data_IF_748835191813
#
_entry.id   IF_748835191813
#
_cell.length_a   1.000
_cell.length_b   1.000
_cell.length_c   1.000
_cell.angle_alpha   90.00
_cell.angle_beta   90.00
_cell.angle_gamma   90.00
#
_symmetry.space_group_name_H-M   'P 1'
#
loop_
_entity.id
_entity.type
_entity.pdbx_description
1 polymer ?
#
# COMPACT_ATOMS: atom_id res chain seq x y z
N UNK A 1 44.06 5.22 8.95
CA UNK A 1 42.72 4.60 9.93
C UNK A 1 41.56 5.86 9.20
N UNK A 2 40.93 6.02 8.20
CA UNK A 2 39.75 6.81 8.18
C UNK A 2 39.02 6.26 9.62
N UNK A 3 38.78 7.34 10.58
CA UNK A 3 37.37 7.19 11.66
C UNK A 3 36.44 6.52 10.91
N UNK A 4 36.04 5.49 11.47
CA UNK A 4 34.83 5.13 11.16
C UNK A 4 33.58 5.86 11.81
N UNK A 5 32.65 6.41 10.82
CA UNK A 5 31.64 7.27 11.17
C UNK A 5 30.76 6.76 11.83
N UNK A 6 30.08 7.43 12.75
CA UNK A 6 29.47 6.78 14.13
C UNK A 6 28.40 6.61 13.26
N UNK A 7 27.74 5.19 13.44
CA UNK A 7 26.17 4.84 12.82
C UNK A 7 25.15 5.12 14.31
N UNK A 8 24.13 5.44 14.10
CA UNK A 8 22.71 5.81 15.05
C UNK A 8 21.78 5.55 14.48
N UNK A 9 20.87 4.72 15.09
CA UNK A 9 19.67 4.01 15.12
C UNK A 9 18.80 4.59 15.32
N UNK A 10 17.54 4.94 14.98
CA UNK A 10 16.77 5.90 15.27
C UNK A 10 15.21 5.52 15.20
N UNK A 11 14.42 4.99 16.41
CA UNK A 11 13.81 3.92 16.62
C UNK A 11 14.08 3.15 16.57
N UNK A 12 13.41 1.99 17.25
CA UNK A 12 13.36 0.43 17.59
C UNK A 12 12.05 -0.24 17.39
N UNK A 13 11.34 0.11 16.08
CA UNK A 13 10.43 -0.75 15.63
C UNK A 13 10.60 -1.69 14.67
N UNK A 14 10.25 -2.60 14.30
CA UNK A 14 10.57 -3.50 12.65
C UNK A 14 12.14 -2.98 12.02
N UNK A 15 11.74 -2.05 11.65
CA UNK A 15 12.65 -1.58 10.56
C UNK A 15 14.10 -1.54 11.30
N UNK A 16 13.95 -0.60 12.60
CA UNK A 16 15.20 -0.03 13.20
C UNK A 16 16.31 -1.31 14.11
N UNK A 17 15.11 -2.69 13.99
CA UNK A 17 15.83 -4.28 14.66
C UNK A 17 16.35 -4.62 13.41
N UNK A 18 15.99 -4.38 12.33
CA UNK A 18 16.64 -5.02 11.33
C UNK A 18 17.81 -4.10 10.65
N UNK A 19 17.49 -3.24 10.89
CA UNK A 19 19.09 -2.08 10.83
C UNK A 19 19.99 -2.63 11.86
N UNK A 20 19.44 -2.45 12.84
CA UNK A 20 20.37 -3.21 13.82
C UNK A 20 21.22 -4.41 13.42
N UNK A 21 20.32 -5.21 13.35
CA UNK A 21 20.82 -6.85 13.15
C UNK A 21 21.93 -6.69 11.86
N UNK A 22 21.46 -5.90 10.76
CA UNK A 22 22.47 -6.03 9.89
C UNK A 22 23.61 -5.24 10.01
N UNK A 23 23.77 -4.05 10.73
CA UNK A 23 24.81 -3.17 11.37
C UNK A 23 25.88 -4.16 12.29
N UNK A 24 25.34 -4.91 12.60
CA UNK A 24 25.62 -6.01 14.15
C UNK A 24 26.17 -6.97 12.92
N UNK A 25 26.07 -7.74 12.42
CA UNK A 25 26.47 -8.58 11.40
C UNK A 25 27.41 -8.09 10.74
N UNK A 26 27.64 -7.26 10.41
CA UNK A 26 28.67 -6.54 9.49
C UNK A 26 29.75 -5.56 10.17
N UNK A 27 29.70 -6.38 11.58
CA UNK A 27 30.94 -5.33 12.56
C UNK A 27 31.12 -3.85 12.38
N UNK A 28 29.84 -3.27 12.19
CA UNK A 28 29.75 -1.78 12.40
C UNK A 28 29.18 -1.30 13.66
N UNK A 29 29.86 -0.70 14.36
CA UNK A 29 29.25 0.34 15.80
C UNK A 29 28.32 1.27 15.27
N UNK A 30 27.55 1.10 16.24
CA UNK A 30 26.60 2.16 16.08
C UNK A 30 25.71 1.95 17.82
N UNK A 31 25.18 3.30 18.15
CA UNK A 31 24.27 3.70 19.24
C UNK A 31 22.71 3.61 18.80
N UNK A 32 21.61 3.52 19.85
CA UNK A 32 20.58 3.77 19.40
C UNK A 32 19.83 4.74 20.32
N UNK A 33 18.62 5.57 19.33
CA UNK A 33 18.09 6.36 19.99
C UNK A 33 16.48 5.64 19.91
N UNK A 34 15.97 5.63 21.24
CA UNK A 34 14.55 5.64 21.34
C UNK A 34 14.23 5.92 22.53
N UNK A 35 13.10 6.58 22.89
CA UNK A 35 12.47 7.24 23.73
C UNK A 35 11.34 6.19 24.25
N UNK A 36 11.38 5.55 24.04
CA UNK A 36 10.04 4.55 24.38
C UNK A 36 10.34 2.94 24.14
N UNK A 37 11.62 2.29 24.29
CA UNK A 37 12.16 0.87 23.87
C UNK A 37 11.07 0.06 24.29
N UNK A 38 10.39 -1.21 23.36
CA UNK A 38 9.55 -1.85 23.85
C UNK A 38 10.66 -3.18 24.31
N UNK A 39 9.92 -4.16 25.60
CA UNK A 39 10.79 -5.02 26.43
C UNK A 39 11.58 -5.86 25.42
N UNK A 40 10.94 -6.05 24.48
CA UNK A 40 11.35 -7.08 23.39
C UNK A 40 12.63 -6.66 22.24
N UNK A 41 12.65 -5.38 22.08
CA UNK A 41 13.18 -4.72 21.40
C UNK A 41 14.73 -4.82 22.35
N UNK A 42 14.69 -4.15 23.79
CA UNK A 42 15.35 -4.19 24.39
C UNK A 42 16.20 -5.81 24.47
N UNK A 43 15.53 -6.75 25.00
CA UNK A 43 15.97 -7.93 24.90
C UNK A 43 16.99 -8.16 23.52
N UNK A 44 16.03 -8.05 22.23
CA UNK A 44 17.15 -8.37 20.90
C UNK A 44 18.44 -7.74 21.10
N UNK A 45 18.06 -6.43 21.38
CA UNK A 45 19.80 -5.62 21.55
C UNK A 45 20.26 -5.85 21.98
N UNK A 46 19.81 -6.34 23.30
CA UNK A 46 21.62 -7.13 24.33
C UNK A 46 21.86 -8.32 23.95
N UNK A 47 21.07 -9.66 22.89
CA UNK A 47 21.48 -10.37 22.52
C UNK A 47 22.97 -10.43 21.48
N UNK A 48 22.96 -8.83 20.50
CA UNK A 48 23.90 -8.87 19.39
C UNK A 48 25.12 -8.58 19.54
N UNK A 49 25.79 -9.28 19.40
CA UNK A 49 27.44 -9.62 19.44
C UNK A 49 28.32 -8.38 20.16
N UNK A 50 28.00 -7.02 19.81
CA UNK A 50 28.29 -5.56 20.68
C UNK A 50 27.20 -5.01 20.65
N UNK A 51 26.26 -5.12 22.11
CA UNK A 51 24.82 -4.61 22.30
C UNK A 51 25.16 -2.93 22.08
N UNK A 52 24.55 -2.53 21.22
CA UNK A 52 24.55 -1.08 21.22
C UNK A 52 23.75 -0.36 22.82
N UNK A 53 24.80 1.24 22.58
CA UNK A 53 24.34 2.22 24.01
C UNK A 53 22.72 2.07 23.34
N UNK A 54 21.45 2.16 24.16
CA UNK A 54 20.27 2.68 24.02
C UNK A 54 20.20 4.10 24.98
N UNK A 55 20.27 5.35 24.22
CA UNK A 55 19.61 6.51 24.79
C UNK A 55 18.78 7.36 24.68
N UNK A 56 17.80 8.10 24.96
CA UNK A 56 16.69 9.15 24.31
C UNK A 56 16.85 9.85 22.77
N UNK A 57 16.06 10.09 22.01
CA UNK A 57 16.48 10.49 20.92
C UNK A 57 17.02 12.04 21.56
N UNK A 58 16.69 13.01 22.51
CA UNK A 58 17.00 14.27 22.65
C UNK A 58 18.14 14.23 23.34
N UNK A 59 18.87 13.20 23.98
CA UNK A 59 20.50 12.92 24.42
C UNK A 59 21.39 12.40 23.93
N UNK A 60 20.97 12.22 21.94
CA UNK A 60 21.76 11.92 21.24
C UNK A 60 23.29 12.89 20.55
N UNK A 61 24.10 12.78 20.86
CA UNK A 61 25.32 13.45 20.30
C UNK A 61 25.30 13.77 18.54
N UNK A 62 25.35 14.88 18.23
CA UNK A 62 25.58 15.25 16.93
C UNK A 62 27.17 15.15 16.62
N UNK A 63 27.64 14.14 16.10
CA UNK A 63 28.84 14.12 15.70
C UNK A 63 29.29 14.28 14.30
N UNK A 64 30.01 15.77 13.87
CA UNK A 64 29.91 15.77 11.97
C UNK A 64 30.14 14.69 11.74
N UNK A 65 29.59 14.47 10.59
CA UNK A 65 30.16 13.20 9.63
C UNK A 65 29.35 11.73 10.08
N UNK A 66 28.44 12.13 11.19
CA UNK A 66 28.02 10.47 11.14
C UNK A 66 26.72 10.38 10.19
N UNK A 67 26.59 9.14 10.29
CA UNK A 67 25.12 8.59 9.48
C UNK A 67 24.01 8.22 10.81
N UNK A 68 23.18 8.92 10.62
CA UNK A 68 21.20 8.71 12.00
C UNK A 68 20.57 7.64 10.76
N UNK A 69 20.76 6.66 11.00
CA UNK A 69 18.95 5.88 9.82
C UNK A 69 18.03 5.77 11.10
N UNK A 70 17.19 6.79 10.36
CA UNK A 70 15.63 6.78 10.97
C UNK A 70 14.78 5.81 10.54
N UNK A 71 14.31 5.42 11.44
CA UNK A 71 12.88 4.11 11.22
C UNK A 71 11.93 4.97 10.95
N UNK A 72 11.00 4.35 9.57
CA UNK A 72 9.47 5.29 8.72
C UNK A 72 8.95 6.40 9.95
N UNK A 73 8.67 4.86 11.33
CA UNK A 73 7.68 6.05 11.96
C UNK A 73 8.41 6.81 13.02
N UNK A 74 9.26 7.00 13.38
CA UNK A 74 9.97 8.21 13.64
C UNK A 74 9.52 9.63 12.86
N UNK A 75 9.27 10.74 13.62
CA UNK A 75 8.69 12.09 12.84
C UNK A 75 9.94 12.93 12.79
N UNK A 76 10.22 13.27 11.58
CA UNK A 76 11.50 13.67 10.99
C UNK A 76 11.28 15.38 11.61
N UNK A 77 9.74 15.75 11.92
CA UNK A 77 9.87 17.20 12.62
C UNK A 77 10.23 16.97 13.94
N UNK A 78 11.09 16.20 14.36
CA UNK A 78 11.65 16.06 15.97
C UNK A 78 12.66 16.84 15.84
N UNK A 79 13.00 17.93 16.69
CA UNK A 79 13.76 19.05 17.27
C UNK A 79 14.76 18.54 16.89
N UNK A 80 15.41 17.64 17.27
CA UNK A 80 16.82 16.79 17.16
C UNK A 80 17.01 16.25 16.17
N UNK A 81 16.11 15.61 15.24
CA UNK A 81 16.43 15.41 13.72
C UNK A 81 16.47 16.83 12.80
N UNK A 82 15.98 17.62 12.87
CA UNK A 82 15.78 18.96 12.57
C UNK A 82 17.00 19.23 12.06
N UNK A 83 18.10 19.50 13.29
CA UNK A 83 18.94 20.31 13.98
C UNK A 83 20.11 19.32 13.60
N UNK A 84 20.52 17.82 13.44
CA UNK A 84 21.34 17.05 13.08
C UNK A 84 21.51 17.81 11.70
N UNK A 85 21.47 17.56 10.46
CA UNK A 85 22.19 17.90 9.38
C UNK A 85 22.96 19.49 9.38
N UNK A 86 22.04 20.13 10.20
CA UNK A 86 22.85 21.41 10.04
C UNK A 86 24.26 21.04 11.32
N UNK A 87 24.34 20.37 11.74
CA UNK A 87 25.30 19.88 12.34
C UNK A 87 26.14 18.95 12.14
N UNK A 88 26.05 18.59 10.50
CA UNK A 88 26.78 18.01 9.39
C UNK A 88 26.54 16.47 9.62
N UNK A 89 25.56 16.14 10.37
CA UNK A 89 25.04 14.65 10.68
C UNK A 89 24.02 14.21 9.39
N UNK A 90 24.29 12.93 8.73
CA UNK A 90 23.71 12.63 7.21
C UNK A 90 22.39 11.68 8.12
N UNK A 91 20.99 12.46 7.45
CA UNK A 91 19.85 11.57 7.79
C UNK A 91 19.24 10.32 6.72
N UNK A 92 19.23 8.98 7.04
CA UNK A 92 19.25 7.93 6.00
C UNK A 92 17.94 7.40 6.62
N UNK A 93 18.06 5.61 5.95
CA UNK A 93 17.01 5.25 6.59
C UNK A 93 17.41 3.72 5.42
N UNK A 94 16.67 2.84 6.57
CA UNK A 94 17.01 1.18 6.01
C UNK A 94 16.81 0.85 4.68
N UNK A 95 16.16 1.66 3.74
CA UNK A 95 15.96 1.30 1.95
C UNK A 95 16.76 1.84 1.73
N UNK A 96 17.23 3.18 2.14
CA UNK A 96 18.54 3.87 1.30
C UNK A 96 19.45 2.66 1.74
N UNK A 97 19.74 2.62 3.14
CA UNK A 97 20.79 1.32 3.41
C UNK A 97 20.46 0.28 2.59
N UNK A 98 19.83 -0.78 2.43
CA UNK A 98 19.62 -1.72 1.32
C UNK A 98 19.81 -1.53 0.17
N UNK A 99 19.45 -0.52 -0.32
CA UNK A 99 19.84 0.18 -1.84
C UNK A 99 21.60 -0.39 -1.96
N UNK A 100 22.21 0.57 -1.23
CA UNK A 100 23.73 0.69 -1.35
C UNK A 100 24.45 -0.80 -0.79
N UNK A 101 23.33 -1.96 -0.74
CA UNK A 101 23.84 -3.37 -0.16
C UNK A 101 23.19 -4.26 -1.86
N UNK A 102 22.50 -3.75 -2.19
CA UNK A 102 21.62 -5.01 -2.88
C UNK A 102 22.50 -4.91 -4.42
N UNK A 103 22.74 -6.52 -5.00
CA UNK A 103 23.35 -6.29 -5.72
C UNK A 103 22.23 -6.84 -7.34
N UNK A 104 21.12 -7.38 -6.92
CA UNK A 104 19.92 -7.48 -7.89
C UNK A 104 19.21 -6.19 -8.11
N UNK A 105 18.54 -5.92 -9.45
CA UNK A 105 17.85 -5.34 -9.74
C UNK A 105 16.72 -4.91 -8.78
N UNK A 106 16.52 -3.66 -8.67
CA UNK A 106 15.18 -3.03 -7.36
C UNK A 106 14.16 -2.65 -7.86
N UNK A 107 12.65 -3.36 -7.61
CA UNK A 107 11.80 -2.71 -7.88
C UNK A 107 11.17 -1.78 -6.95
N UNK A 108 10.47 -0.61 -6.98
CA UNK A 108 9.67 0.22 -6.00
C UNK A 108 8.37 0.32 -6.33
N UNK A 109 7.27 0.26 -5.73
CA UNK A 109 6.57 0.28 -5.83
C UNK A 109 5.58 1.02 -4.88
N UNK A 110 4.76 2.54 -5.22
CA UNK A 110 4.36 3.37 -4.26
C UNK A 110 3.16 3.58 -4.94
N UNK A 111 2.35 4.61 -3.65
CA UNK A 111 1.44 4.81 -4.10
C UNK A 111 -0.11 4.93 -2.65
N UNK A 112 -0.84 5.77 -3.10
CA UNK A 112 -1.78 5.80 -1.68
C UNK A 112 -2.36 4.57 -1.60
N UNK A 113 -3.08 3.65 -2.70
CA UNK A 113 -3.86 2.46 -2.29
C UNK A 113 -3.10 1.82 -3.83
N UNK A 114 -3.38 -0.19 -3.24
CA UNK A 114 -3.24 -0.69 -4.59
C UNK A 114 -1.62 -1.43 -4.30
N UNK A 115 -0.67 -0.87 -3.38
CA UNK A 115 0.55 -1.41 -3.59
C UNK A 115 0.85 -2.72 -2.94
N UNK A 116 0.63 -2.79 -1.92
CA UNK A 116 0.48 -4.68 -1.56
C UNK A 116 -0.15 -5.40 -2.63
N UNK A 117 -1.08 -5.23 -3.04
CA UNK A 117 -2.01 -6.52 -4.68
C UNK A 117 -0.88 -6.14 -5.80
N UNK A 118 -0.59 -4.73 -6.04
CA UNK A 118 0.64 -4.96 -7.03
C UNK A 118 2.00 -5.85 -6.86
N UNK A 119 2.60 -5.29 -5.67
CA UNK A 119 3.89 -6.41 -5.14
C UNK A 119 3.67 -7.47 -5.04
N UNK A 120 2.32 -7.81 -4.85
CA UNK A 120 2.01 -9.60 -5.09
C UNK A 120 1.92 -10.13 -6.03
N UNK A 121 1.45 -8.97 -6.89
CA UNK A 121 0.88 -9.46 -8.59
C UNK A 121 2.00 -9.73 -9.36
N UNK A 122 2.89 -8.70 -8.92
CA UNK A 122 4.61 -8.63 -9.47
C UNK A 122 5.66 -9.50 -8.65
N UNK A 123 5.46 -10.05 -7.52
CA UNK A 123 6.05 -11.26 -7.18
C UNK A 123 5.15 -13.02 -7.58
N UNK A 124 3.86 -12.65 -7.93
CA UNK A 124 3.25 -14.11 -8.36
C UNK A 124 4.23 -14.08 -9.50
N UNK A 125 3.71 -13.38 -10.51
CA UNK A 125 4.38 -12.90 -11.96
C UNK A 125 6.09 -13.41 -12.14
N UNK A 126 6.47 -12.98 -11.35
CA UNK A 126 8.37 -12.93 -11.42
C UNK A 126 8.67 -13.70 -11.04
N UNK A 127 7.99 -14.71 -10.20
CA UNK A 127 8.54 -16.00 -9.59
C UNK A 127 8.20 -17.64 -10.16
N UNK A 128 7.54 -17.13 -11.73
CA UNK A 128 7.33 -18.39 -12.28
C UNK A 128 8.35 -18.16 -13.28
N UNK A 129 9.39 -16.95 -13.48
CA UNK A 129 10.05 -16.82 -14.56
C UNK A 129 11.66 -16.48 -14.36
N UNK A 130 11.51 -16.24 -12.30
CA UNK A 130 12.84 -15.61 -12.15
C UNK A 130 13.18 -16.76 -10.62
N UNK A 131 14.46 -17.57 -11.15
CA UNK A 131 14.13 -18.47 -9.74
C UNK A 131 14.25 -17.87 -8.04
N UNK A 132 14.69 -16.80 -7.92
CA UNK A 132 14.52 -16.22 -6.68
C UNK A 132 14.21 -14.95 -6.73
N UNK A 133 13.23 -14.49 -6.61
CA UNK A 133 12.61 -12.88 -6.30
C UNK A 133 12.06 -13.00 -4.54
N UNK A 134 12.46 -11.79 -4.42
CA UNK A 134 12.29 -11.58 -2.91
C UNK A 134 11.64 -10.19 -2.68
N UNK A 135 10.45 -10.06 -1.70
CA UNK A 135 9.47 -9.08 -1.70
C UNK A 135 9.34 -8.90 -0.18
N UNK A 136 9.43 -7.67 0.12
CA UNK A 136 8.99 -6.70 1.30
C UNK A 136 9.12 -5.54 1.25
N UNK A 137 9.52 -4.76 2.62
CA UNK A 137 9.88 -3.06 2.95
C UNK A 137 8.90 -2.44 3.62
N UNK A 138 7.98 -2.25 2.93
CA UNK A 138 6.82 -1.54 3.87
C UNK A 138 5.61 -2.82 4.63
N UNK A 139 5.84 -3.33 3.86
CA UNK A 139 5.30 -4.82 3.98
C UNK A 139 5.47 -6.13 4.33
N UNK A 140 5.39 -7.34 5.04
CA UNK A 140 6.27 -8.51 5.42
C UNK A 140 7.67 -8.34 6.14
N UNK A 141 8.51 -8.90 5.20
CA UNK A 141 9.81 -9.03 5.87
C UNK A 141 10.76 -7.00 5.62
N UNK A 142 11.08 -6.80 6.62
CA UNK A 142 12.01 -5.51 6.33
C UNK A 142 13.29 -5.39 5.13
N UNK A 143 13.32 -4.61 4.56
CA UNK A 143 14.32 -4.58 2.93
C UNK A 143 15.62 -5.56 3.56
N UNK A 144 16.42 -4.60 4.98
CA UNK A 144 17.69 -5.36 4.93
C UNK A 144 17.97 -6.69 5.53
N UNK A 145 16.34 -7.33 5.51
CA UNK A 145 16.48 -8.79 6.56
C UNK A 145 15.88 -9.64 4.85
N UNK A 146 16.06 -9.11 3.72
CA UNK A 146 15.85 -9.53 2.57
C UNK A 146 17.27 -10.11 1.77
N UNK A 147 18.25 -9.29 1.78
CA UNK A 147 19.69 -9.46 1.54
C UNK A 147 19.83 -10.96 1.58
N UNK A 148 20.55 -10.81 -0.14
CA UNK A 148 20.82 -12.44 0.04
C UNK A 148 21.38 -12.33 -1.59
N UNK A 149 22.79 -13.48 -1.50
CA UNK A 149 23.63 -12.77 -2.91
C UNK A 149 23.13 -13.80 -3.62
N UNK A 150 21.51 -14.40 -3.51
CA UNK A 150 21.13 -15.69 -4.85
C UNK A 150 20.44 -14.87 -5.14
N UNK A 151 19.54 -13.22 -4.84
CA UNK A 151 18.55 -13.14 -5.84
C UNK A 151 18.83 -12.43 -7.08
N UNK A 152 17.18 -12.88 -7.61
CA UNK A 152 17.45 -12.55 -9.22
C UNK A 152 16.70 -10.89 -9.40
N UNK A 153 15.93 -10.83 -8.49
CA UNK A 153 14.86 -9.68 -8.44
C UNK A 153 14.43 -9.37 -6.87
N UNK A 154 14.51 -8.32 -6.69
CA UNK A 154 14.02 -7.69 -5.06
C UNK A 154 12.70 -6.80 -5.69
N UNK A 155 11.47 -7.09 -5.03
CA UNK A 155 10.23 -6.12 -4.96
C UNK A 155 9.65 -5.82 -3.85
N UNK A 156 9.93 -4.38 -3.88
CA UNK A 156 9.50 -3.39 -2.22
C UNK A 156 8.71 -2.25 -2.34
N UNK A 157 7.51 -3.01 -1.94
CA UNK A 157 6.45 -1.98 -1.45
C UNK A 157 6.87 -1.02 -0.87
N UNK A 158 6.96 0.38 -0.85
CA UNK A 158 7.46 1.59 -0.67
C UNK A 158 6.30 2.50 0.08
N UNK A 159 6.34 3.16 1.53
CA UNK A 159 5.66 4.16 1.77
C UNK A 159 6.45 5.27 1.83
N UNK A 160 5.12 6.32 1.52
CA UNK A 160 5.98 7.56 1.48
C UNK A 160 7.17 7.81 2.86
N UNK A 161 6.46 7.66 4.09
CA UNK A 161 7.65 7.77 5.26
C UNK A 161 9.56 6.91 4.71
N UNK A 162 8.95 6.07 4.15
CA UNK A 162 10.72 5.48 3.38
C UNK A 162 10.97 6.35 2.49
N UNK A 163 10.27 6.77 1.61
CA UNK A 163 10.67 7.99 0.48
C UNK A 163 11.32 9.07 1.11
N UNK A 164 11.11 9.51 2.12
CA UNK A 164 11.42 11.16 2.33
C UNK A 164 13.14 10.51 2.71
N UNK A 165 13.37 9.53 3.00
CA UNK A 165 15.53 10.04 3.55
C UNK A 165 15.89 8.77 2.11
N UNK A 166 14.78 8.32 1.35
CA UNK A 166 15.24 7.03 0.44
C UNK A 166 15.23 7.89 -1.06
N UNK A 167 15.75 9.01 -1.14
CA UNK A 167 15.95 9.82 -2.19
C UNK A 167 16.98 8.99 -3.87
N UNK A 168 16.73 9.29 -4.77
CA UNK A 168 17.36 8.73 -5.76
C UNK A 168 17.83 7.29 -5.83
N UNK A 169 16.64 6.13 -5.41
CA UNK A 169 17.07 5.19 -5.22
C UNK A 169 17.49 4.47 -6.45
N UNK A 170 18.41 3.82 -6.65
CA UNK A 170 18.82 3.45 -7.79
C UNK A 170 18.22 2.22 -8.19
N UNK A 171 16.85 2.33 -8.64
CA UNK A 171 15.73 0.97 -9.21
C UNK A 171 15.66 0.56 -10.13
N UNK A 172 15.41 -0.46 -11.05
CA UNK A 172 15.59 -1.04 -12.13
C UNK A 172 13.73 -0.72 -12.92
N UNK A 173 13.41 -0.91 -11.82
CA UNK A 173 11.78 0.03 -11.97
C UNK A 173 11.52 0.80 -10.84
N UNK A 174 10.90 1.92 -11.07
CA UNK A 174 9.86 2.90 -10.10
C UNK A 174 8.34 2.90 -10.68
N UNK A 175 7.62 2.64 -9.54
CA UNK A 175 6.60 2.39 -9.76
C UNK A 175 5.43 3.55 -9.07
N UNK A 176 4.72 4.57 -9.75
CA UNK A 176 3.30 5.21 -8.67
C UNK A 176 2.08 4.83 -9.15
N UNK A 177 1.38 4.44 -8.28
CA UNK A 177 0.03 3.81 -9.03
C UNK A 177 -0.69 4.60 -8.84
N UNK A 178 -1.01 5.77 -7.64
CA UNK A 178 -2.47 6.19 -7.52
C UNK A 178 -1.96 7.40 -6.71
N UNK A 179 -2.34 8.56 -6.25
CA UNK A 179 -2.38 9.62 -5.50
C UNK A 179 -3.64 10.19 -4.79
N UNK A 180 -4.33 10.09 -3.80
CA UNK A 180 -5.11 10.56 -2.90
C UNK A 180 -4.24 10.69 -1.78
N UNK A 181 -5.27 12.08 -0.82
CA UNK A 181 -5.33 12.35 0.27
C UNK A 181 -5.21 11.37 1.14
N UNK A 182 -3.69 11.54 2.09
CA UNK A 182 -3.63 11.01 3.25
C UNK A 182 -2.22 11.26 4.18
N UNK A 183 -2.16 10.53 5.24
CA UNK A 183 -1.46 10.89 6.22
C UNK A 183 -1.07 12.81 6.39
N UNK A 184 -2.34 13.69 6.38
CA UNK A 184 -2.19 15.13 6.47
C UNK A 184 -1.78 15.44 8.22
N UNK A 185 -1.64 14.35 8.54
CA UNK A 185 -1.13 14.61 10.15
C UNK A 185 0.79 15.07 10.25
N UNK A 186 1.33 14.16 9.05
CA UNK A 186 2.29 14.49 9.12
C UNK A 186 3.37 15.14 7.79
N UNK A 187 2.16 15.09 6.98
CA UNK A 187 2.96 16.22 5.73
C UNK A 187 2.14 17.98 6.06
N UNK A 188 3.01 19.07 5.25
CA UNK A 188 2.49 20.37 5.97
C UNK A 188 1.09 20.21 4.90
N UNK A 189 1.38 19.94 3.71
CA UNK A 189 -0.03 20.05 2.38
C UNK A 189 0.05 18.72 1.94
N UNK A 190 -0.50 18.20 0.61
CA UNK A 190 -1.41 17.35 -0.07
C UNK A 190 0.19 17.32 -1.13
N UNK A 191 0.07 18.25 -1.67
CA UNK A 191 1.38 18.40 -2.99
C UNK A 191 2.34 18.26 -2.14
N UNK A 192 3.18 18.23 -0.59
CA UNK A 192 4.27 17.89 0.07
C UNK A 192 4.09 16.33 0.07
N UNK A 193 3.02 15.35 0.19
CA UNK A 193 3.25 14.49 0.80
C UNK A 193 2.94 13.59 -1.08
N UNK A 194 2.67 14.20 -1.93
CA UNK A 194 2.47 13.85 -3.94
C UNK A 194 3.78 13.79 -4.05
N UNK A 195 4.56 14.97 -3.65
CA UNK A 195 6.01 14.80 -4.32
C UNK A 195 7.18 14.18 -3.75
N UNK A 196 7.00 13.69 -2.35
CA UNK A 196 7.91 12.79 -1.86
C UNK A 196 7.00 11.58 -2.77
N UNK A 197 6.10 10.53 -2.68
CA UNK A 197 5.33 9.75 -3.46
C UNK A 197 6.47 9.65 -4.51
N UNK A 198 6.39 11.08 -5.31
CA UNK A 198 7.20 11.27 -7.01
C UNK A 198 8.48 11.06 -6.89
N UNK A 199 8.97 10.94 -5.54
CA UNK A 199 10.41 10.82 -5.80
C UNK A 199 10.91 9.83 -5.94
N UNK A 200 10.27 8.75 -6.27
CA UNK A 200 10.38 6.71 -6.41
C UNK A 200 10.59 7.10 -8.09
N UNK A 201 10.67 8.09 -8.66
CA UNK A 201 10.91 8.36 -10.41
C UNK A 201 12.48 8.87 -10.56
N UNK A 202 13.34 9.63 -8.95
CA UNK A 202 14.40 9.76 -8.84
C UNK A 202 15.65 8.67 -8.94
N UNK A 203 15.97 8.59 -9.93
CA UNK A 203 17.15 7.40 -10.21
C UNK A 203 16.28 6.05 -10.89
N UNK A 204 15.00 6.10 -10.92
CA UNK A 204 14.92 4.64 -11.78
C UNK A 204 15.25 4.69 -13.07
N UNK A 205 15.54 3.47 -13.86
CA UNK A 205 15.88 3.32 -14.92
C UNK A 205 14.20 3.14 -15.96
N UNK A 206 13.34 2.96 -15.18
CA UNK A 206 11.80 2.52 -15.77
C UNK A 206 11.23 3.24 -14.99
N UNK A 207 10.09 3.94 -15.69
CA UNK A 207 8.64 4.49 -14.48
C UNK A 207 7.56 3.27 -15.00
N UNK A 208 6.90 3.22 -14.32
CA UNK A 208 5.72 2.95 -14.15
C UNK A 208 4.55 3.74 -13.46
N UNK A 209 3.32 4.08 -14.14
CA UNK A 209 2.56 5.83 -13.36
C UNK A 209 1.42 5.69 -13.85
N UNK A 210 0.25 5.55 -12.82
CA UNK A 210 -1.58 5.26 -13.39
C UNK A 210 -1.50 6.59 -14.07
N UNK A 211 -2.54 6.99 -15.34
CA UNK A 211 -2.58 8.09 -15.97
C UNK A 211 -3.31 9.49 -14.98
N UNK A 212 -3.34 9.15 -13.94
CA UNK A 212 -3.90 10.16 -12.87
C UNK A 212 -2.57 11.00 -12.53
N UNK A 213 -1.92 10.56 -12.63
CA UNK A 213 -0.46 11.00 -11.97
C UNK A 213 0.86 11.46 -12.85
N UNK A 214 0.48 11.39 -14.28
CA UNK A 214 1.40 11.27 -15.19
C UNK A 214 2.03 12.36 -15.17
N UNK A 215 1.11 14.04 -14.45
CA UNK A 215 2.26 15.13 -14.59
C UNK A 215 3.54 15.29 -13.30
N UNK A 216 2.66 14.45 -12.23
CA UNK A 216 4.03 13.95 -11.29
C UNK A 216 4.95 13.01 -11.82
N UNK A 217 4.92 12.53 -12.40
CA UNK A 217 6.03 11.18 -13.35
C UNK A 217 6.82 12.30 -13.94
N UNK A 218 6.00 13.21 -14.70
CA UNK A 218 7.27 13.82 -16.04
C UNK A 218 8.04 14.45 -15.14
N UNK A 219 8.28 14.91 -13.78
CA UNK A 219 9.37 15.82 -13.17
C UNK A 219 9.99 15.36 -12.46
N UNK A 220 10.44 13.81 -12.53
CA UNK A 220 11.35 12.41 -12.28
C UNK A 220 12.13 12.20 -13.67
N UNK A 221 13.48 11.65 -13.63
CA UNK A 221 14.21 11.50 -14.97
C UNK A 221 14.60 10.03 -14.90
N UNK A 222 13.40 9.58 -15.24
CA UNK A 222 13.39 8.22 -15.82
C UNK A 222 14.06 8.11 -17.26
N UNK A 223 14.62 6.80 -17.59
CA UNK A 223 14.64 6.66 -19.25
C UNK A 223 13.56 6.81 -20.21
N UNK A 224 12.30 5.72 -19.54
CA UNK A 224 11.15 5.20 -20.43
C UNK A 224 10.27 5.61 -19.43
N UNK A 225 8.61 5.99 -19.77
CA UNK A 225 7.92 5.92 -18.49
C UNK A 225 6.61 5.17 -19.58
N UNK A 226 6.13 4.00 -18.75
CA UNK A 226 5.21 3.01 -18.92
C UNK A 226 3.93 3.70 -18.24
N UNK A 227 3.01 3.82 -19.02
CA UNK A 227 1.32 4.31 -18.14
C UNK A 227 0.00 3.32 -18.55
N UNK A 228 -0.01 3.33 -17.28
CA UNK A 228 -1.65 2.24 -17.53
C UNK A 228 -2.57 3.01 -16.95
N UNK A 229 -4.10 2.96 -17.43
CA UNK A 229 -4.97 3.69 -17.84
C UNK A 229 -6.48 3.22 -17.46
N UNK A 230 -7.32 3.35 -17.36
CA UNK A 230 -9.08 2.86 -17.30
C UNK A 230 -9.21 2.29 -19.01
N UNK A 231 -8.69 3.15 -19.96
CA UNK A 231 -9.08 3.07 -21.46
C UNK A 231 -7.73 3.00 -22.02
N UNK A 232 -7.37 2.31 -22.68
CA UNK A 232 -6.35 2.46 -23.45
C UNK A 232 -6.63 3.39 -24.76
N UNK A 233 -5.85 4.22 -25.35
CA UNK A 233 -6.10 5.17 -26.30
C UNK A 233 -4.77 5.60 -27.30
N UNK A 234 -5.30 6.43 -28.12
CA UNK A 234 -4.34 7.34 -28.76
C UNK A 234 -3.17 8.03 -28.00
N UNK A 235 -3.70 8.64 -26.92
CA UNK A 235 -2.75 9.44 -26.10
C UNK A 235 -2.05 8.96 -25.32
N UNK A 236 -2.96 7.68 -25.04
CA UNK A 236 -3.20 6.66 -24.24
C UNK A 236 -2.02 5.45 -24.11
N UNK A 237 -0.91 4.99 -25.30
CA UNK A 237 -1.06 3.80 -26.14
C UNK A 237 -0.50 2.72 -24.80
N UNK A 238 -0.13 3.17 -23.55
CA UNK A 238 0.23 2.02 -22.60
C UNK A 238 -0.65 1.03 -22.41
N UNK A 239 -0.54 0.49 -20.97
CA UNK A 239 -1.54 -0.62 -20.52
C UNK A 239 -3.04 0.20 -20.58
N UNK A 240 -3.82 -0.59 -20.05
CA UNK A 240 -5.30 -0.02 -20.24
C UNK A 240 -7.05 -1.37 -20.46
N UNK A 241 -7.36 -0.99 -20.25
CA UNK A 241 -9.20 -1.97 -20.63
C UNK A 241 -9.02 -1.48 -21.92
N UNK A 242 -9.64 -2.78 -23.03
CA UNK A 242 -10.22 -2.24 -24.34
C UNK A 242 -11.68 -3.45 -24.03
N UNK A 243 -12.68 -2.35 -24.81
CA UNK A 243 -14.02 -3.23 -24.82
C UNK A 243 -13.75 -3.83 -26.01
N UNK A 244 -13.91 -5.20 -26.36
CA UNK A 244 -14.04 -5.50 -27.36
C UNK A 244 -15.42 -6.51 -27.71
N UNK A 245 -16.16 -6.58 -28.81
CA UNK A 245 -17.19 -7.67 -28.55
C UNK A 245 -17.99 -7.79 -27.28
N UNK A 246 -18.66 -6.85 -26.30
CA UNK A 246 -19.04 -6.45 -25.50
C UNK A 246 -18.61 -7.42 -24.44
N UNK A 247 -17.18 -7.62 -24.36
CA UNK A 247 -16.00 -8.32 -23.68
C UNK A 247 -14.83 -7.54 -22.94
N UNK A 248 -14.48 -6.99 -21.97
CA UNK A 248 -13.25 -6.07 -21.39
C UNK A 248 -12.56 -7.10 -21.18
N UNK A 249 -11.41 -6.65 -21.99
CA UNK A 249 -9.96 -7.24 -21.91
C UNK A 249 -8.59 -6.29 -21.64
N UNK A 250 -7.96 -6.73 -20.45
CA UNK A 250 -6.44 -6.13 -20.10
C UNK A 250 -6.05 -6.11 -21.77
N UNK A 251 -5.52 -4.72 -21.86
CA UNK A 251 -5.36 -4.84 -23.08
C UNK A 251 -3.66 -4.13 -23.06
N UNK A 252 -2.52 -3.93 -24.15
CA UNK A 252 -1.80 -3.21 -24.54
C UNK A 252 -1.97 -2.42 -25.76
N UNK A 253 -2.11 -1.23 -25.73
CA UNK A 253 -2.42 -0.45 -26.88
C UNK A 253 -3.60 -0.89 -27.43
N UNK A 254 -3.50 -1.37 -28.90
CA UNK A 254 -4.81 -1.93 -29.28
C UNK A 254 -4.78 -3.25 -29.12
N UNK A 255 -3.68 -4.36 -28.96
CA UNK A 255 -3.63 -5.68 -28.49
C UNK A 255 -4.49 -5.86 -27.41
N UNK A 256 -5.46 -6.69 -27.12
CA UNK A 256 -5.87 -7.42 -26.62
C UNK A 256 -5.33 -8.56 -25.33
N UNK A 257 -4.83 -8.49 -24.07
CA UNK A 257 -4.28 -9.60 -23.69
C UNK A 257 -5.15 -10.48 -22.99
N UNK A 258 -5.74 -10.46 -22.47
CA UNK A 258 -6.72 -11.55 -21.46
C UNK A 258 -7.86 -10.82 -20.89
N UNK A 259 -9.11 -11.56 -21.05
CA UNK A 259 -10.64 -11.09 -20.50
C UNK A 259 -10.82 -11.19 -18.88
N UNK A 260 -10.78 -10.13 -19.02
CA UNK A 260 -10.75 -9.82 -17.14
C UNK A 260 -12.10 -10.95 -16.43
N UNK A 261 -13.15 -11.32 -17.41
CA UNK A 261 -13.82 -12.18 -16.39
C UNK A 261 -12.71 -13.78 -16.33
N UNK A 262 -12.10 -13.82 -16.97
CA UNK A 262 -10.44 -14.96 -16.43
C UNK A 262 -9.69 -15.04 -15.41
N UNK A 263 -9.85 -13.82 -14.90
CA UNK A 263 -8.90 -13.30 -13.49
C UNK A 263 -9.99 -14.02 -12.41
N UNK A 264 -8.81 -14.30 -11.71
CA UNK A 264 -8.95 -14.96 -10.42
C UNK A 264 -9.38 -13.42 -9.47
N UNK A 265 -9.26 -12.52 -9.79
CA UNK A 265 -9.88 -11.25 -8.79
C UNK A 265 -10.81 -10.08 -9.58
N UNK A 266 -11.37 -9.68 -8.90
CA UNK A 266 -12.72 -8.86 -9.58
C UNK A 266 -12.79 -7.63 -9.27
N UNK A 267 -13.21 -6.68 -10.38
CA UNK A 267 -13.04 -5.05 -9.94
C UNK A 267 -12.61 -4.08 -10.70
N UNK A 268 -12.68 -2.68 -11.11
CA UNK A 268 -11.47 -2.20 -11.89
C UNK A 268 -10.80 -1.55 -10.76
N UNK A 269 -10.50 -1.47 -9.61
CA UNK A 269 -8.93 -1.30 -8.96
C UNK A 269 -8.21 -2.35 -9.14
N UNK A 270 -8.39 -3.46 -9.52
CA UNK A 270 -7.73 -4.94 -9.35
C UNK A 270 -7.68 -5.04 -10.28
N UNK A 271 -8.34 -4.55 -11.66
CA UNK A 271 -7.74 -4.74 -13.12
C UNK A 271 -6.95 -3.79 -13.28
N UNK A 272 -6.85 -2.36 -12.92
CA UNK A 272 -5.81 -1.40 -12.49
C UNK A 272 -4.43 -1.97 -12.19
N UNK A 273 -4.60 -2.31 -10.89
CA UNK A 273 -3.50 -3.37 -10.41
C UNK A 273 -3.08 -4.52 -11.13
N UNK A 274 -3.70 -5.10 -11.95
CA UNK A 274 -3.13 -6.09 -12.84
C UNK A 274 -2.10 -5.25 -14.00
N UNK A 275 -2.99 -4.43 -14.75
CA UNK A 275 -2.25 -3.55 -15.82
C UNK A 275 -0.92 -2.71 -14.94
N UNK A 276 -1.01 -2.60 -13.82
CA UNK A 276 0.60 -1.95 -13.39
C UNK A 276 1.72 -3.16 -13.17
N UNK A 277 0.98 -4.40 -12.64
CA UNK A 277 1.87 -5.06 -12.46
C UNK A 277 2.44 -5.31 -13.64
N UNK A 278 2.06 -6.35 -14.73
CA UNK A 278 2.34 -6.05 -16.62
C UNK A 278 3.08 -5.18 -17.03
N UNK A 279 2.59 -3.68 -16.72
CA UNK A 279 3.90 -3.22 -16.88
C UNK A 279 5.21 -2.95 -16.26
N UNK A 280 5.04 -3.42 -15.20
CA UNK A 280 6.34 -3.53 -14.12
C UNK A 280 6.83 -5.12 -14.72
N UNK A 281 5.81 -5.91 -15.02
CA UNK A 281 6.52 -6.93 -16.03
C UNK A 281 7.51 -6.96 -17.25
N UNK A 282 7.08 -6.12 -17.66
CA UNK A 282 7.31 -5.86 -19.05
C UNK A 282 8.66 -5.29 -18.99
N UNK A 283 8.91 -4.19 -17.44
CA UNK A 283 9.76 -3.28 -17.62
C UNK A 283 11.47 -3.82 -17.28
N UNK A 284 10.82 -5.43 -16.32
CA UNK A 284 11.77 -6.17 -16.01
C UNK A 284 12.19 -7.52 -16.86
N UNK A 285 11.53 -7.05 -18.35
CA UNK A 285 11.76 -8.12 -19.32
C UNK A 285 11.12 -10.10 -19.23
N UNK A 286 10.13 -9.58 -18.36
CA UNK A 286 9.50 -10.76 -18.06
C UNK A 286 8.22 -11.02 -19.69
N UNK A 287 8.59 -11.96 -20.04
CA UNK A 287 7.71 -12.68 -20.97
C UNK A 287 5.68 -12.52 -20.61
N UNK A 288 5.53 -11.52 -21.48
CA UNK A 288 3.90 -11.32 -21.31
C UNK A 288 2.87 -12.52 -21.53
N UNK A 289 2.95 -13.25 -22.87
CA UNK A 289 2.28 -14.78 -23.12
C UNK A 289 2.40 -15.13 -21.61
N UNK A 290 3.42 -15.61 -20.79
CA UNK A 290 3.58 -16.19 -19.58
C UNK A 290 3.11 -15.82 -18.67
N UNK A 291 3.08 -14.22 -18.33
CA UNK A 291 2.12 -13.43 -17.75
C UNK A 291 0.81 -13.50 -17.93
N UNK A 292 0.51 -13.12 -18.60
CA UNK A 292 -0.99 -13.13 -19.09
C UNK A 292 -1.50 -14.97 -19.13
N UNK A 293 -0.77 -15.93 -19.04
CA UNK A 293 -1.15 -17.57 -19.36
C UNK A 293 -1.29 -17.32 -17.33
N UNK A 294 -0.70 -16.97 -16.68
CA UNK A 294 -0.58 -16.79 -14.83
C UNK A 294 -1.65 -16.46 -14.34
N UNK A 295 -1.93 -14.91 -14.86
CA UNK A 295 -2.69 -13.98 -13.75
C UNK A 295 -3.55 -15.33 -13.41
N UNK A 296 -4.58 -15.38 -14.26
CA UNK A 296 -6.20 -16.63 -13.74
C UNK A 296 -5.65 -17.18 -12.32
N UNK A 297 -4.49 -17.42 -11.76
CA UNK A 297 -3.83 -18.43 -11.06
C UNK A 297 -4.04 -17.67 -9.53
N UNK A 298 -3.92 -15.77 -9.83
CA UNK A 298 -3.79 -15.22 -8.75
C UNK A 298 -5.04 -15.12 -7.92
N UNK A 299 -5.29 -15.00 -6.96
CA UNK A 299 -6.45 -15.27 -6.24
C UNK A 299 -6.82 -13.95 -5.23
N UNK A 300 -5.88 -12.98 -5.34
CA UNK A 300 -6.28 -11.74 -4.43
C UNK A 300 -5.21 -12.20 -2.74
N UNK A 301 -5.83 -10.88 -2.35
CA UNK A 301 -5.28 -10.95 -1.04
C UNK A 301 -6.65 -10.79 0.09
N UNK A 302 -6.61 -11.57 1.26
CA UNK A 302 -7.37 -11.49 1.89
C UNK A 302 -7.58 -10.07 2.63
N UNK A 303 -8.86 -9.46 3.10
CA UNK A 303 -9.30 -7.90 2.65
C UNK A 303 -9.64 -7.44 1.87
N UNK A 304 -8.70 -7.50 1.04
CA UNK A 304 -8.30 -6.71 -0.10
C UNK A 304 -9.00 -6.68 -1.37
N UNK A 305 -10.84 -6.33 -1.53
CA UNK A 305 -11.75 -6.57 -2.30
C UNK A 305 -12.07 -8.00 -2.46
N UNK A 306 -11.82 -8.67 -1.75
CA UNK A 306 -11.94 -10.02 -1.49
C UNK A 306 -13.32 -10.50 -1.79
N UNK A 307 -13.56 -11.57 -2.56
CA UNK A 307 -15.52 -12.09 -2.69
C UNK A 307 -15.20 -12.82 -1.54
N UNK A 308 -16.28 -13.25 -0.72
CA UNK A 308 -16.47 -14.17 -0.10
C UNK A 308 -17.47 -15.22 -0.74
N UNK A 309 -17.14 -16.49 -0.70
CA UNK A 309 -18.10 -17.23 -1.50
C UNK A 309 -18.96 -17.98 -0.44
N UNK A 310 -20.66 -17.47 -1.29
CA UNK A 310 -21.87 -17.85 -0.45
C UNK A 310 -22.94 -18.07 -1.51
N UNK A 311 -23.44 -19.05 -1.12
CA UNK A 311 -25.04 -19.79 -2.64
C UNK A 311 -26.18 -18.98 -1.69
N UNK A 312 -25.86 -17.95 -1.57
CA UNK A 312 -27.66 -17.21 -2.04
C UNK A 312 -27.75 -15.94 -2.57
N UNK A 313 -26.31 -16.18 -3.47
CA UNK A 313 -26.69 -15.14 -5.29
C UNK A 313 -26.56 -13.94 -4.94
N UNK A 314 -25.91 -13.29 -3.48
CA UNK A 314 -25.48 -12.07 -3.42
C UNK A 314 -23.46 -11.80 -3.94
N UNK A 315 -23.10 -10.87 -3.85
CA UNK A 315 -21.94 -10.81 -4.12
C UNK A 315 -21.33 -10.09 -2.45
N UNK A 316 -20.93 -10.68 -2.01
CA UNK A 316 -19.87 -10.72 -0.67
C UNK A 316 -18.74 -10.08 -0.80
N UNK A 317 -18.35 -8.86 -0.38
CA UNK A 317 -16.88 -8.46 -0.85
C UNK A 317 -16.84 -8.04 0.31
N UNK A 318 -15.38 -8.19 0.70
CA UNK A 318 -14.34 -8.17 2.10
C UNK A 318 -13.16 -7.08 1.70
N UNK A 319 -13.28 -5.49 2.09
CA UNK A 319 -12.23 -4.82 1.45
C UNK A 319 -11.76 -3.59 2.69
N UNK A 320 -12.12 -4.70 3.79
CA UNK A 320 -11.64 -4.23 5.17
C UNK A 320 -10.15 -3.55 5.46
N UNK A 321 -10.17 -3.44 4.60
CA UNK A 321 -8.79 -2.99 4.28
C UNK A 321 -8.65 -1.71 3.73
N UNK A 322 -9.60 -1.02 3.36
CA UNK A 322 -10.31 -0.09 2.96
C UNK A 322 -10.35 1.12 4.34
N UNK A 323 -8.97 1.80 5.02
CA UNK A 323 -9.33 2.34 5.87
C UNK A 323 -8.92 3.61 5.65
N UNK A 324 -9.16 4.26 4.11
CA UNK A 324 -9.36 5.54 3.84
C UNK A 324 -10.78 5.85 3.20
N UNK A 325 -10.72 7.39 2.85
CA UNK A 325 -11.78 7.92 1.45
C UNK A 325 -11.73 6.87 0.49
N UNK A 326 -10.08 7.52 -0.04
CA UNK A 326 -10.11 7.25 -1.64
C UNK A 326 -9.78 5.50 -1.74
N UNK A 327 -9.50 4.82 -0.90
CA UNK A 327 -10.01 3.36 -1.17
C UNK A 327 -11.55 2.64 -1.34
N UNK A 328 -12.49 3.39 -0.21
CA UNK A 328 -13.46 3.25 -0.24
C UNK A 328 -14.56 3.46 -1.23
N UNK A 329 -13.42 4.87 -1.82
CA UNK A 329 -14.20 5.34 -3.40
C UNK A 329 -13.91 4.42 -4.31
N UNK A 330 -13.11 4.37 -4.36
CA UNK A 330 -12.34 3.04 -5.96
C UNK A 330 -12.91 1.70 -5.06
N UNK A 331 -13.32 1.13 -4.54
CA UNK A 331 -13.88 0.37 -3.97
C UNK A 331 -15.71 0.29 -4.44
N UNK A 332 -15.94 1.35 -4.39
CA UNK A 332 -17.93 1.90 -4.73
C UNK A 332 -17.67 1.52 -6.34
N UNK A 333 -16.66 2.37 -6.83
CA UNK A 333 -16.99 3.07 -8.43
C UNK A 333 -16.39 1.17 -9.17
N UNK A 334 -15.45 0.36 -8.37
CA UNK A 334 -15.18 -0.85 -9.14
C UNK A 334 -16.85 -1.78 -9.00
N UNK A 335 -17.48 -1.48 -8.50
CA UNK A 335 -18.72 -2.43 -8.27
C UNK A 335 -19.69 -1.89 -8.57
N UNK A 336 -19.79 -0.62 -9.05
CA UNK A 336 -21.15 0.09 -9.44
C UNK A 336 -22.23 -0.48 -10.28
N UNK A 337 -21.05 -1.04 -11.44
CA UNK A 337 -22.48 -1.85 -12.34
C UNK A 337 -22.71 -3.18 -12.05
N UNK A 338 -22.58 -3.77 -11.20
CA UNK A 338 -22.48 -5.17 -10.89
C UNK A 338 -23.82 -5.64 -10.10
N UNK A 339 -24.64 -5.17 -9.69
CA UNK A 339 -25.92 -5.00 -8.83
C UNK A 339 -26.09 -3.83 -7.93
N UNK A 340 -27.72 -4.33 -7.43
CA UNK A 340 -27.71 -3.25 -6.34
C UNK A 340 -26.62 -3.62 -4.91
N UNK A 341 -26.30 -2.12 -4.53
CA UNK A 341 -25.24 -1.55 -4.02
C UNK A 341 -25.61 -1.88 -2.03
N UNK A 342 -25.10 -2.62 -1.05
CA UNK A 342 -25.42 -2.62 0.34
C UNK A 342 -24.04 -2.25 0.85
N UNK A 343 -23.39 -0.51 1.06
CA UNK A 343 -22.40 -0.58 1.14
C UNK A 343 -21.96 0.05 2.80
N UNK A 344 -20.66 -0.60 3.31
CA UNK A 344 -20.59 -1.10 5.06
C UNK A 344 -19.34 -0.16 5.58
N UNK A 345 -19.99 1.28 6.06
CA UNK A 345 -18.72 2.19 6.35
C UNK A 345 -18.61 2.06 7.34
N UNK A 346 -17.30 2.67 8.47
CA UNK A 346 -17.21 2.48 9.68
C UNK A 346 -15.81 2.74 10.32
N UNK A 347 -16.02 2.99 11.67
CA UNK A 347 -14.69 2.81 12.43
C UNK A 347 -14.30 3.86 13.16
N UNK A 348 -12.92 4.24 12.99
CA UNK A 348 -12.35 5.51 13.41
C UNK A 348 -12.18 6.28 12.13
N UNK A 349 -12.35 7.65 12.55
CA UNK A 349 -12.58 8.60 11.22
C UNK A 349 -11.31 9.19 10.93
N UNK A 350 -10.33 9.57 12.04
CA UNK A 350 -9.44 10.58 11.69
C UNK A 350 -9.19 11.62 11.72
N UNK A 351 -10.70 12.03 11.75
CA UNK A 351 -10.88 13.46 11.15
C UNK A 351 -11.18 13.55 9.58
N UNK A 352 -10.96 12.78 8.61
CA UNK A 352 -11.35 12.11 7.24
C UNK A 352 -12.22 13.48 7.13
N UNK A 353 -12.33 14.07 5.57
CA UNK A 353 -13.29 14.48 4.76
C UNK A 353 -13.42 13.57 3.71
N UNK A 354 -15.31 13.40 4.18
CA UNK A 354 -16.09 12.11 3.28
C UNK A 354 -16.42 13.46 2.51
N UNK A 355 -16.24 14.40 1.56
CA UNK A 355 -17.09 15.09 0.63
C UNK A 355 -17.12 14.19 -0.43
N UNK A 356 -15.83 13.51 -1.02
CA UNK A 356 -15.79 13.05 -2.22
C UNK A 356 -16.26 11.40 -1.96
N UNK A 357 -16.64 10.88 -0.82
CA UNK A 357 -17.42 9.81 -0.47
C UNK A 357 -18.92 10.05 -0.88
N UNK A 358 -19.84 10.81 -0.44
CA UNK A 358 -20.67 12.08 -0.83
C UNK A 358 -21.03 11.78 -2.00
N UNK A 359 -20.29 12.62 -2.95
CA UNK A 359 -20.07 12.72 -4.14
C UNK A 359 -20.64 11.43 -5.12
N UNK A 360 -19.66 10.72 -4.84
CA UNK A 360 -19.39 9.24 -5.36
C UNK A 360 -20.80 8.51 -5.04
N UNK A 361 -21.66 8.32 -3.78
CA UNK A 361 -22.73 7.85 -3.13
C UNK A 361 -23.99 8.59 -3.97
N UNK A 362 -23.70 9.77 -4.17
CA UNK A 362 -24.54 10.52 -5.00
C UNK A 362 -25.11 10.15 -6.39
N UNK A 363 -24.16 9.93 -6.80
CA UNK A 363 -23.85 9.67 -8.46
C UNK A 363 -24.16 7.74 -8.56
N UNK A 364 -24.40 6.91 -7.77
CA UNK A 364 -24.55 5.89 -7.73
C UNK A 364 -25.89 5.39 -8.08
N UNK A 365 -25.83 5.05 -8.83
CA UNK A 365 -27.76 4.46 -9.12
C UNK A 365 -28.14 3.41 -8.82
N UNK A 366 -27.54 2.60 -8.15
CA UNK A 366 -27.91 1.14 -7.99
C UNK A 366 -27.68 1.31 -6.73
N UNK A 367 -27.85 2.25 -5.62
CA UNK A 367 -27.60 2.50 -4.28
C UNK A 367 -28.79 1.71 -3.75
N UNK A 368 -28.47 0.76 -2.62
CA UNK A 368 -29.90 0.55 -1.75
C UNK A 368 -29.72 0.46 -0.19
N UNK A 369 -28.34 0.88 0.06
CA UNK A 369 -28.16 1.39 1.21
C UNK A 369 -27.12 1.25 1.52
N UNK A 370 -26.66 2.35 2.85
CA UNK A 370 -25.71 2.77 3.41
C UNK A 370 -25.71 2.62 4.69
N UNK A 371 -24.80 2.20 5.24
CA UNK A 371 -24.49 1.18 7.04
C UNK A 371 -23.06 2.07 7.70
N UNK A 372 -23.73 2.65 8.65
CA UNK A 372 -22.17 3.01 9.54
C UNK A 372 -22.35 2.49 10.43
N UNK A 373 -21.15 2.17 11.12
CA UNK A 373 -20.86 1.78 12.36
C UNK A 373 -20.11 2.16 13.13
N UNK A 374 -19.85 2.33 14.74
CA UNK A 374 -18.53 2.65 15.64
C UNK A 374 -18.54 3.95 15.55
N UNK A 375 -17.34 4.48 15.84
CA UNK A 375 -16.85 5.80 16.20
C UNK A 375 -17.91 7.00 15.29
N UNK A 376 -17.45 6.59 13.84
CA UNK A 376 -17.17 7.41 12.80
C UNK A 376 -18.84 7.59 12.77
N UNK A 377 -19.94 6.33 13.13
CA UNK A 377 -21.47 6.54 12.24
C UNK A 377 -21.70 7.92 12.56
N UNK A 378 -21.80 8.54 13.49
CA UNK A 378 -22.59 9.47 13.28
C UNK A 378 -22.02 10.94 12.76
N UNK A 379 -20.77 11.16 12.33
CA UNK A 379 -19.69 11.61 11.39
C UNK A 379 -20.32 11.74 9.86
N UNK A 380 -20.21 10.56 9.89
CA UNK A 380 -20.70 9.78 8.25
C UNK A 380 -22.30 10.16 8.19
N UNK A 381 -23.17 10.05 8.92
CA UNK A 381 -24.20 10.78 8.53
C UNK A 381 -24.21 11.63 8.96
N UNK A 382 -23.69 12.45 9.48
CA UNK A 382 -23.72 13.87 9.40
C UNK A 382 -23.55 14.71 7.67
N UNK A 383 -22.00 14.00 7.38
CA UNK A 383 -21.53 14.11 6.41
C UNK A 383 -21.80 13.97 4.70
N UNK A 384 -22.67 12.62 4.81
CA UNK A 384 -23.27 12.02 3.74
C UNK A 384 -24.82 12.82 3.89
N UNK A 385 -25.31 13.23 2.19
CA UNK A 385 -26.61 13.61 1.66
C UNK A 385 -27.79 13.21 2.88
N UNK A 386 -28.63 13.93 3.54
CA UNK A 386 -29.56 13.48 4.06
C UNK A 386 -30.34 12.36 3.04
N UNK A 387 -30.57 12.21 1.37
CA UNK A 387 -31.19 11.21 0.62
C UNK A 387 -30.57 10.16 0.33
N UNK A 388 -29.42 9.79 1.33
CA UNK A 388 -29.07 8.35 1.48
C UNK A 388 -29.16 7.40 2.64
N UNK A 389 -30.23 8.34 3.11
CA UNK A 389 -30.50 7.39 4.73
C UNK A 389 -29.85 5.99 5.36
N UNK A 390 -28.31 6.93 5.55
CA UNK A 390 -27.34 6.38 6.39
C UNK A 390 -28.21 5.72 7.69
N UNK A 391 -28.00 4.50 7.69
CA UNK A 391 -28.48 4.27 9.12
C UNK A 391 -26.87 4.04 10.05
N UNK A 392 -27.19 4.12 11.10
CA UNK A 392 -26.29 3.82 12.28
C UNK A 392 -26.52 2.16 13.23
N UNK A 393 -25.79 2.09 13.59
CA UNK A 393 -25.52 1.21 14.49
C UNK A 393 -24.39 1.14 15.45
N UNK A 394 -24.03 0.51 16.65
CA UNK A 394 -23.31 0.56 17.58
C UNK A 394 -22.56 -0.41 17.42
N UNK A 395 -22.40 -1.38 17.42
CA UNK A 395 -21.64 -2.58 17.27
C UNK A 395 -21.71 -2.74 15.29
N UNK A 396 -20.16 -3.03 14.87
CA UNK A 396 -20.15 -3.64 13.81
C UNK A 396 -20.93 -5.29 13.64
N UNK A 397 -21.36 -5.88 14.28
CA UNK A 397 -21.92 -7.21 14.54
C UNK A 397 -23.05 -6.95 14.07
N UNK A 398 -24.18 -6.09 14.47
CA UNK A 398 -25.40 -5.61 14.19
C UNK A 398 -25.39 -5.25 13.02
N UNK A 399 -24.41 -4.09 12.43
CA UNK A 399 -24.46 -3.58 10.90
C UNK A 399 -24.35 -5.19 9.66
N UNK A 400 -23.33 -6.30 10.21
CA UNK A 400 -23.26 -7.30 9.76
C UNK A 400 -24.50 -7.98 9.55
N UNK A 401 -25.36 -8.20 10.73
CA UNK A 401 -26.73 -8.42 10.37
C UNK A 401 -27.67 -8.58 10.06
N UNK A 402 -27.58 -6.71 9.86
CA UNK A 402 -28.49 -5.92 9.04
C UNK A 402 -28.20 -6.19 7.75
N UNK A 403 -27.42 -6.16 6.83
CA UNK A 403 -26.72 -6.63 5.85
C UNK A 403 -27.09 -7.88 5.11
N UNK A 404 -26.73 -9.01 6.30
CA UNK A 404 -27.48 -10.27 5.72
C UNK A 404 -28.84 -10.27 5.50
N UNK A 405 -30.15 -9.70 6.57
CA UNK A 405 -31.43 -9.63 6.38
C UNK A 405 -31.66 -8.81 5.18
N UNK A 406 -31.13 -8.10 4.52
CA UNK A 406 -31.63 -6.90 3.55
C UNK A 406 -31.10 -7.58 2.32
N UNK A 407 -29.96 -8.37 2.31
CA UNK A 407 -29.08 -9.25 1.07
C UNK A 407 -30.60 -9.42 0.16
N UNK A 408 -30.32 -9.67 -1.15
CA UNK A 408 -31.38 -10.52 -1.61
C UNK A 408 -29.97 -10.64 -2.67
N UNK A 409 -30.44 -11.77 -3.83
CA UNK A 409 -29.87 -12.69 -5.31
C UNK A 409 -29.75 -11.23 -5.95
N UNK A 410 -28.75 -10.91 -6.66
CA UNK A 410 -27.98 -9.96 -7.23
C UNK A 410 -27.56 -9.00 -6.81
N UNK A 411 -27.53 -8.78 -5.31
CA UNK A 411 -27.18 -7.98 -4.87
C UNK A 411 -25.59 -7.58 -4.08
N UNK A 412 -24.74 -6.72 -4.24
CA UNK A 412 -23.82 -6.72 -4.10
C UNK A 412 -23.43 -5.90 -2.69
N UNK A 413 -22.89 -6.61 -1.65
CA UNK A 413 -22.52 -6.12 -0.15
C UNK A 413 -21.05 -6.00 0.12
N UNK A 414 -20.40 -4.67 0.07
CA UNK A 414 -19.31 -4.01 -0.09
C UNK A 414 -19.28 -3.80 1.29
N UNK A 415 -18.48 -4.27 2.34
CA UNK A 415 -17.48 -3.91 3.56
C UNK A 415 -16.30 -3.45 3.00
N UNK A 416 -16.55 -1.74 2.74
CA UNK A 416 -15.32 -0.87 2.33
C UNK A 416 -15.23 0.29 3.30
N UNK A 417 -14.71 0.22 4.89
CA UNK A 417 -15.11 0.55 6.05
C UNK A 417 -14.86 2.72 5.88
N UNK A 418 -14.22 2.92 4.87
CA UNK A 418 -13.29 4.09 4.79
C UNK A 418 -12.54 4.74 5.47
N UNK A 419 -12.54 3.87 6.80
CA UNK A 419 -12.03 4.10 8.21
C UNK A 419 -11.23 3.12 9.00
N UNK A 420 -10.32 3.43 9.60
CA UNK A 420 -9.62 2.57 10.67
C UNK A 420 -10.53 1.97 11.34
N UNK A 421 -10.09 0.29 11.85
CA UNK A 421 -10.92 -0.21 12.80
C UNK A 421 -10.20 0.04 14.32
N UNK A 422 -9.71 0.62 14.86
CA UNK A 422 -8.90 0.35 15.93
C UNK A 422 -10.04 0.90 17.45
N UNK A 423 -10.96 1.06 17.17
CA UNK A 423 -12.31 1.58 18.07
C UNK A 423 -12.67 0.41 18.60
N UNK A 424 -13.52 -0.86 17.56
CA UNK A 424 -13.76 -2.11 17.98
C UNK A 424 -12.91 -3.55 17.95
N UNK A 425 -12.11 -3.65 16.49
CA UNK A 425 -10.89 -3.89 16.54
C UNK A 425 -9.48 -4.21 16.69
N UNK A 426 -8.39 -5.03 17.22
CA UNK A 426 -7.29 -4.89 16.78
C UNK A 426 -6.28 -4.42 15.35
N UNK A 427 -7.05 -4.31 14.27
CA UNK A 427 -6.90 -4.12 13.30
C UNK A 427 -7.63 -4.39 12.51
N UNK A 428 -7.66 -4.42 10.71
CA UNK A 428 -8.49 -4.23 10.12
C UNK A 428 -8.04 -5.47 9.39
N UNK A 429 -7.55 -6.26 9.79
CA UNK A 429 -7.45 -8.08 9.49
C UNK A 429 -8.58 -8.52 10.67
N UNK A 430 -8.75 -8.26 11.74
CA UNK A 430 -9.49 -8.69 12.92
C UNK A 430 -10.42 -8.35 12.08
N UNK A 431 -11.12 -7.19 11.53
CA UNK A 431 -12.75 -6.59 11.30
C UNK A 431 -12.82 -7.18 9.74
N UNK A 432 -12.04 -7.76 9.26
CA UNK A 432 -12.01 -8.57 8.08
C UNK A 432 -12.52 -9.98 8.18
N UNK A 433 -11.62 -10.92 9.38
CA UNK A 433 -12.07 -11.99 9.98
C UNK A 433 -13.37 -11.62 10.25
N UNK A 434 -14.34 -10.77 11.23
CA UNK A 434 -15.27 -11.32 12.16
C UNK A 434 -16.11 -11.02 10.57
N UNK A 435 -15.83 -10.46 9.68
CA UNK A 435 -16.89 -10.14 8.68
C UNK A 435 -17.26 -11.71 7.99
N UNK A 436 -16.06 -12.27 7.34
CA UNK A 436 -15.54 -13.68 6.91
C UNK A 436 -16.53 -14.43 7.56
N UNK A 437 -16.02 -14.73 9.12
CA UNK A 437 -16.97 -15.51 10.17
C UNK A 437 -17.93 -15.74 10.04
N UNK A 438 -19.08 -13.90 10.22
CA UNK A 438 -20.35 -14.07 10.65
C UNK A 438 -20.90 -14.62 9.32
N UNK A 439 -20.64 -14.06 8.04
CA UNK A 439 -20.70 -14.96 6.89
C UNK A 439 -21.12 -16.30 6.79
N UNK A 440 -20.02 -16.95 7.25
CA UNK A 440 -20.01 -18.64 7.20
C UNK A 440 -20.92 -19.04 7.96
N UNK A 441 -21.55 -18.59 9.47
CA UNK A 441 -21.99 -19.15 10.38
C UNK A 441 -23.96 -18.99 9.80
N UNK A 442 -23.69 -18.53 8.94
CA UNK A 442 -25.30 -18.04 8.46
C UNK A 442 -25.56 -19.38 7.09
N UNK A 443 -24.69 -19.84 6.93
CA UNK A 443 -24.62 -21.15 5.77
C UNK A 443 -25.01 -22.40 6.66
N UNK A 444 -25.29 -22.68 7.86
CA UNK A 444 -25.68 -23.86 8.84
C UNK A 444 -26.93 -23.66 9.33
#
# INVERSE_FOLDING_TARGET
>A
MMAVQPHVVIGLGESGRSVARRLAAEDIPFSVGEDHPAASAMHEMAQLPNPPSIVPISELTMNPGSKWIVSPGVPLSLPKLREAPKNGVTLTNDVALFADRAKAPLVGITGSNGKTTVTSIVEHLAKRQMPSVRVGGNIGTPCLDLLDDTTDCYVLELSSYQLELAQALPLEVGALLNLSPDHLDRYASVDDYYAVKSSIFAGARFGVVGEACLSYAQKGACQSLSVFAETVSAACPGFGLLEQNGQVHLAQGSMPLLDVQKLGIEGLSNWLNVLAALAIGECLGLDMQRMTADLPSFKGLPHRCQRIQRDDGCRWINDSKATNVGAAVAAIRSYSVLGSLILLLGGQSKSADFSELNTVLLEHKTLKAVFAYGEAAEELQQALDAGLKVMCFESFEDMVERAIKLANAGDVVLLSPACASFDQFSGYEARGNCFTAMLERVVS
#
